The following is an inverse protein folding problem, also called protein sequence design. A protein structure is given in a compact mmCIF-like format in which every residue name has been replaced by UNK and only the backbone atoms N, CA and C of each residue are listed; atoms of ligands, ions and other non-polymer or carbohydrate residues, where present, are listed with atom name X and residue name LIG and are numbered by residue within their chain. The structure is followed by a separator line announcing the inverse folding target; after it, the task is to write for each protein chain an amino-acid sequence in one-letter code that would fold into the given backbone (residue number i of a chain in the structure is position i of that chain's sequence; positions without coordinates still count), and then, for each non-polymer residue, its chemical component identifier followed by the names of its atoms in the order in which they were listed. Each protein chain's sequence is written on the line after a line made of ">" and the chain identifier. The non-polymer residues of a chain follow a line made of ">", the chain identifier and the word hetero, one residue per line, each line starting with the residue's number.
data_IF_277794495887
#
_entry.id   IF_277794495887
#
_cell.length_a   1.000
_cell.length_b   1.000
_cell.length_c   1.000
_cell.angle_alpha   90.00
_cell.angle_beta   90.00
_cell.angle_gamma   90.00
#
_symmetry.space_group_name_H-M   'P 1'
#
loop_
_entity.id
_entity.type
_entity.pdbx_description
1 polymer ?
#
# COMPACT_ATOMS: atom_id res chain seq x y z
N UNK A 1 -3.16 1.10 -6.50
CA UNK A 1 -3.11 1.76 -7.31
C UNK A 1 -3.64 1.37 -8.83
N UNK A 2 -4.26 2.55 -9.34
CA UNK A 2 -4.58 2.80 -10.64
C UNK A 2 -4.38 1.60 -11.92
N UNK A 3 -3.16 1.12 -11.61
CA UNK A 3 -2.10 0.23 -12.80
C UNK A 3 -2.48 -0.84 -12.54
N UNK A 4 -2.78 -1.47 -11.50
CA UNK A 4 -2.75 -2.76 -10.61
C UNK A 4 -4.25 -3.56 -10.58
N UNK A 5 -5.53 -2.86 -10.97
CA UNK A 5 -6.95 -3.48 -10.98
C UNK A 5 -6.98 -3.97 -12.57
N UNK A 6 -8.14 -4.90 -12.30
CA UNK A 6 -8.35 -6.04 -13.55
C UNK A 6 -8.89 -4.82 -14.95
N UNK A 7 -8.56 -3.48 -14.58
CA UNK A 7 -8.86 -2.54 -15.98
C UNK A 7 -7.54 -2.40 -16.78
N UNK A 8 -6.52 -3.40 -16.13
CA UNK A 8 -4.97 -2.78 -17.33
C UNK A 8 -5.06 -4.18 -18.37
N UNK A 9 -5.78 -3.18 -19.76
CA UNK A 9 -4.78 -3.33 -20.73
C UNK A 9 -4.61 -4.73 -21.45
N UNK A 10 -6.41 -5.64 -21.65
CA UNK A 10 -6.69 -6.59 -22.92
C UNK A 10 -6.71 -5.87 -23.85
N UNK A 11 -7.28 -4.70 -23.91
CA UNK A 11 -7.99 -3.84 -25.01
C UNK A 11 -7.21 -2.59 -24.70
N UNK A 12 -6.35 -2.54 -25.85
CA UNK A 12 -5.46 -1.04 -26.12
C UNK A 12 -6.16 0.53 -26.35
N UNK A 13 -7.77 -0.11 -26.18
CA UNK A 13 -9.22 1.08 -26.66
C UNK A 13 -9.56 1.04 -25.65
N UNK A 14 -9.37 0.78 -23.99
CA UNK A 14 -9.63 1.27 -23.07
C UNK A 14 -10.18 2.68 -22.03
N UNK A 15 -10.86 3.13 -22.29
CA UNK A 15 -10.90 4.61 -21.79
C UNK A 15 -11.56 4.86 -20.88
N UNK A 16 -11.90 5.26 -19.57
CA UNK A 16 -12.34 5.89 -18.73
C UNK A 16 -12.50 6.96 -19.15
N UNK A 17 -14.42 7.76 -18.73
CA UNK A 17 -14.92 8.63 -18.91
C UNK A 17 -15.20 9.53 -17.73
N UNK A 18 -14.68 10.59 -17.41
CA UNK A 18 -14.25 11.42 -16.20
C UNK A 18 -14.84 12.62 -16.76
N UNK A 19 -16.08 13.62 -16.30
CA UNK A 19 -16.60 14.74 -16.57
C UNK A 19 -16.90 14.88 -18.51
N UNK A 20 -17.03 13.70 -19.22
CA UNK A 20 -17.32 13.53 -20.59
C UNK A 20 -16.42 13.88 -21.40
N UNK A 21 -15.16 13.79 -20.33
CA UNK A 21 -13.77 13.53 -21.21
C UNK A 21 -12.99 12.33 -20.99
N UNK A 22 -12.53 11.46 -22.08
CA UNK A 22 -12.32 10.29 -22.31
C UNK A 22 -10.85 10.02 -21.93
N UNK A 23 -10.30 9.55 -20.97
CA UNK A 23 -8.81 8.81 -20.40
C UNK A 23 -8.24 7.57 -20.62
N UNK A 24 -7.36 7.42 -21.09
CA UNK A 24 -6.59 5.92 -21.78
C UNK A 24 -5.79 5.74 -19.73
N UNK A 25 -5.51 4.72 -19.56
CA UNK A 25 -4.65 4.41 -18.17
C UNK A 25 -3.61 4.67 -18.46
N UNK A 26 -2.75 5.22 -19.84
CA UNK A 26 -1.60 5.96 -19.80
C UNK A 26 -1.68 7.47 -19.26
N UNK A 27 -2.60 7.75 -19.63
CA UNK A 27 -2.68 9.74 -19.38
C UNK A 27 -3.25 9.58 -17.77
N UNK A 28 -4.62 8.73 -17.19
CA UNK A 28 -4.69 8.73 -16.02
C UNK A 28 -2.80 8.43 -15.08
N UNK A 29 -2.04 7.29 -15.58
CA UNK A 29 -0.89 7.59 -14.72
C UNK A 29 -0.15 8.47 -14.81
N UNK A 30 0.16 8.98 -16.29
CA UNK A 30 0.89 10.51 -16.05
C UNK A 30 0.46 11.41 -15.31
N UNK A 31 -1.15 11.57 -15.14
CA UNK A 31 -1.64 12.78 -14.05
C UNK A 31 -0.60 12.07 -12.67
N UNK A 32 -0.84 11.21 -12.30
CA UNK A 32 0.14 10.67 -11.08
C UNK A 32 1.39 11.02 -11.19
N UNK A 33 2.01 10.90 -12.23
CA UNK A 33 3.75 10.99 -12.65
C UNK A 33 4.17 12.42 -12.59
N UNK A 34 2.88 13.42 -13.23
CA UNK A 34 3.23 14.74 -13.25
C UNK A 34 2.98 15.65 -11.52
N UNK A 35 2.08 14.70 -10.90
CA UNK A 35 2.16 15.44 -9.63
C UNK A 35 3.24 14.88 -8.80
N UNK A 36 3.79 13.40 -9.01
CA UNK A 36 5.39 13.45 -8.03
C UNK A 36 6.52 14.32 -9.19
N UNK A 37 6.30 14.79 -10.16
CA UNK A 37 7.10 15.34 -10.82
C UNK A 37 7.46 16.92 -10.00
N UNK A 38 6.26 17.16 -9.72
CA UNK A 38 5.92 18.61 -9.25
C UNK A 38 6.50 18.69 -7.67
N UNK A 39 5.98 17.57 -7.24
CA UNK A 39 6.41 17.42 -5.88
C UNK A 39 8.01 17.51 -5.65
N UNK A 40 8.57 16.99 -6.64
CA UNK A 40 9.68 16.39 -6.90
C UNK A 40 10.54 18.07 -6.79
N UNK A 41 10.14 18.33 -8.10
CA UNK A 41 10.33 20.03 -8.25
C UNK A 41 10.67 21.01 -7.32
N UNK A 42 9.22 20.70 -6.78
CA UNK A 42 9.14 21.68 -5.29
C UNK A 42 10.41 21.72 -4.21
N UNK A 43 10.60 20.38 -3.62
CA UNK A 43 11.66 19.62 -2.68
C UNK A 43 12.64 20.55 -3.28
N UNK A 44 12.92 19.86 -4.49
CA UNK A 44 14.76 19.97 -5.00
C UNK A 44 15.54 21.23 -5.43
N UNK A 45 14.09 22.74 -6.02
CA UNK A 45 14.38 23.96 -6.09
C UNK A 45 14.65 23.76 -7.62
N UNK A 46 14.70 22.39 -8.53
CA UNK A 46 15.09 22.13 -10.12
C UNK A 46 14.11 21.83 -10.62
N UNK A 47 14.39 21.79 -12.13
CA UNK A 47 13.66 21.11 -12.96
C UNK A 47 13.94 19.32 -13.19
N UNK A 48 12.88 18.76 -13.05
CA UNK A 48 13.08 17.02 -13.22
C UNK A 48 13.09 16.41 -14.61
N UNK A 49 13.88 16.09 -14.99
CA UNK A 49 13.48 15.57 -16.29
C UNK A 49 13.61 14.12 -16.93
N UNK A 50 14.33 13.34 -15.57
CA UNK A 50 14.27 12.24 -15.95
C UNK A 50 13.74 11.73 -14.47
N UNK A 51 13.64 10.29 -15.13
CA UNK A 51 12.94 9.06 -13.59
C UNK A 51 13.30 7.64 -13.74
N UNK A 52 13.41 7.19 -12.99
CA UNK A 52 13.51 5.25 -12.75
C UNK A 52 12.01 5.09 -12.35
N UNK A 53 11.57 4.46 -12.49
CA UNK A 53 9.98 4.37 -12.80
C UNK A 53 9.83 2.80 -12.27
N UNK A 54 9.14 2.33 -11.04
CA UNK A 54 8.89 1.12 -10.34
C UNK A 54 7.80 0.44 -10.81
N UNK A 55 7.47 -0.79 -11.21
CA UNK A 55 6.48 -1.52 -11.45
C UNK A 55 6.72 -3.02 -10.35
N UNK A 56 5.44 -3.68 -10.15
CA UNK A 56 5.30 -4.78 -9.37
C UNK A 56 5.87 -5.66 -10.26
N UNK A 57 6.48 -6.73 -9.94
CA UNK A 57 6.68 -8.00 -10.98
C UNK A 57 6.64 -8.67 -11.46
N UNK A 58 4.78 -8.91 -11.27
CA UNK A 58 4.22 -9.44 -12.23
C UNK A 58 3.76 -9.03 -13.67
N UNK A 59 4.16 -7.16 -13.53
CA UNK A 59 3.84 -6.53 -14.69
C UNK A 59 4.05 -7.34 -15.97
N UNK A 60 3.20 -7.74 -17.13
CA UNK A 60 3.67 -8.24 -18.39
C UNK A 60 4.14 -7.19 -19.20
N UNK A 61 5.04 -6.89 -20.13
CA UNK A 61 5.88 -6.50 -20.83
C UNK A 61 5.17 -5.30 -21.99
N UNK A 62 3.59 -5.23 -22.43
CA UNK A 62 2.83 -4.71 -22.51
C UNK A 62 2.67 -3.20 -21.57
N UNK A 63 2.26 -3.86 -19.94
CA UNK A 63 2.20 -2.86 -18.51
C UNK A 63 3.03 -2.37 -18.66
N UNK A 64 4.36 -2.89 -18.51
CA UNK A 64 5.82 -1.71 -18.48
C UNK A 64 5.62 -1.07 -19.67
N UNK A 65 6.06 -0.91 -20.80
CA UNK A 65 5.48 0.15 -21.22
C UNK A 65 4.33 0.81 -21.48
N UNK A 66 3.22 0.25 -21.18
CA UNK A 66 2.23 1.55 -21.05
C UNK A 66 2.52 2.53 -20.01
N UNK A 67 3.60 1.79 -18.73
CA UNK A 67 4.41 2.76 -17.58
C UNK A 67 4.90 3.94 -18.17
N UNK A 68 6.02 3.29 -18.77
CA UNK A 68 7.23 3.81 -19.85
C UNK A 68 6.33 5.02 -20.40
N UNK A 69 5.37 4.78 -21.32
CA UNK A 69 4.54 5.92 -21.77
C UNK A 69 3.75 6.81 -20.96
N UNK A 70 3.16 6.33 -19.99
CA UNK A 70 2.63 7.68 -19.06
C UNK A 70 4.01 8.52 -18.67
N UNK A 71 5.19 7.92 -18.06
CA UNK A 71 6.34 8.51 -17.77
C UNK A 71 6.89 9.67 -19.10
N UNK A 72 6.71 9.39 -20.75
CA UNK A 72 7.13 10.41 -21.50
C UNK A 72 6.03 11.31 -21.03
N UNK A 73 4.13 10.98 -21.51
CA UNK A 73 3.18 12.01 -21.22
C UNK A 73 3.69 12.92 -20.79
N UNK A 74 3.80 12.37 -19.03
CA UNK A 74 4.56 13.15 -18.19
C UNK A 74 5.61 14.38 -18.25
N UNK A 75 6.23 14.37 -19.42
CA UNK A 75 7.64 15.16 -19.81
C UNK A 75 8.71 14.51 -19.21
N UNK A 76 8.35 12.91 -18.86
CA UNK A 76 9.43 12.79 -18.13
C UNK A 76 10.54 11.85 -19.01
N UNK A 77 12.48 11.90 -19.16
CA UNK A 77 12.70 10.80 -19.92
C UNK A 77 12.58 9.53 -18.64
N UNK A 78 12.01 8.21 -19.25
CA UNK A 78 11.96 7.38 -18.10
C UNK A 78 13.68 6.59 -18.72
N UNK A 79 14.45 6.22 -17.72
CA UNK A 79 15.80 5.81 -17.53
C UNK A 79 15.56 4.19 -17.44
N UNK A 80 14.86 3.68 -17.02
CA UNK A 80 14.63 2.10 -16.29
C UNK A 80 13.32 2.07 -16.25
N UNK A 81 12.72 0.71 -16.33
CA UNK A 81 11.72 0.49 -15.66
C UNK A 81 11.89 -0.77 -14.68
N UNK A 82 11.90 -0.97 -13.37
CA UNK A 82 12.35 -1.68 -12.63
C UNK A 82 11.35 -2.17 -11.97
N UNK A 83 11.45 -3.58 -11.05
CA UNK A 83 10.82 -4.61 -10.48
C UNK A 83 10.70 -3.72 -9.15
N UNK A 84 9.27 -3.64 -8.18
CA UNK A 84 9.21 -2.97 -6.89
C UNK A 84 10.22 -3.56 -5.81
N UNK A 85 9.98 -5.27 -5.85
CA UNK A 85 11.01 -5.61 -4.82
C UNK A 85 12.68 -5.88 -4.82
N UNK A 86 13.17 -5.43 -6.78
CA UNK A 86 14.25 -5.36 -6.37
C UNK A 86 14.90 -3.51 -6.16
N UNK A 87 13.92 -2.76 -6.85
CA UNK A 87 14.23 -1.58 -6.13
C UNK A 87 13.87 -1.54 -4.36
N UNK A 88 13.04 -2.18 -3.63
CA UNK A 88 13.31 -2.29 -2.22
C UNK A 88 14.43 -2.67 -1.38
N UNK A 89 14.84 -3.58 -2.67
CA UNK A 89 16.02 -4.66 -1.80
C UNK A 89 17.60 -3.77 -2.18
N UNK A 90 17.77 -3.04 -3.11
CA UNK A 90 18.58 -1.87 -3.40
C UNK A 90 18.57 -0.67 -2.65
N UNK A 91 17.06 -0.51 -2.34
CA UNK A 91 16.98 0.70 -0.38
C UNK A 91 17.54 0.12 0.24
N UNK A 92 17.58 -1.21 0.31
CA UNK A 92 17.99 -1.81 2.03
C UNK A 92 19.32 -2.05 1.83
N UNK A 93 19.93 -1.80 0.82
CA UNK A 93 21.62 -2.06 0.72
C UNK A 93 22.33 -3.29 0.20
N UNK A 94 21.27 -3.72 -0.06
CA UNK A 94 21.56 -5.54 -0.52
C UNK A 94 22.63 -5.74 -1.64
N UNK A 95 22.64 -4.97 -2.03
CA UNK A 95 24.11 -4.78 -3.11
C UNK A 95 25.51 -4.85 -2.70
N UNK A 96 25.65 -4.58 -1.21
CA UNK A 96 26.84 -3.85 -0.82
C UNK A 96 26.87 -5.35 0.28
N UNK A 97 26.62 -6.14 0.34
CA UNK A 97 26.87 -7.43 0.95
C UNK A 97 27.79 -8.34 0.70
N UNK A 98 28.47 -8.93 1.09
CA UNK A 98 29.14 -10.42 0.91
C UNK A 98 28.26 -10.82 -0.30
N UNK A 99 29.28 -11.61 -1.09
CA UNK A 99 28.97 -12.77 -2.51
C UNK A 99 28.40 -13.43 -2.06
N UNK A 100 27.09 -13.68 -1.33
CA UNK A 100 26.70 -15.11 -0.77
C UNK A 100 25.03 -14.87 -1.44
N UNK A 101 24.66 -16.28 -1.62
CA UNK A 101 23.74 -16.18 -2.54
C UNK A 101 22.30 -16.26 -1.76
N UNK A 102 21.31 -15.50 -1.46
CA UNK A 102 20.20 -14.88 0.10
C UNK A 102 19.04 -14.87 -0.86
N UNK A 103 18.31 -15.69 0.10
CA UNK A 103 17.13 -15.71 -0.46
C UNK A 103 16.09 -14.76 0.50
N UNK A 104 15.54 -14.14 0.01
CA UNK A 104 14.97 -12.70 0.58
C UNK A 104 13.36 -12.73 0.14
N UNK A 105 12.64 -12.04 1.53
CA UNK A 105 10.99 -12.13 0.89
C UNK A 105 11.45 -11.01 1.56
N UNK A 106 10.18 -10.37 0.44
CA UNK A 106 9.49 -9.16 0.07
C UNK A 106 8.29 -9.09 0.76
N UNK A 107 7.44 -8.70 1.98
CA UNK A 107 6.37 -8.43 2.10
C UNK A 107 6.11 -7.04 1.89
N UNK A 108 4.89 -6.38 0.45
CA UNK A 108 5.11 -5.21 0.48
C UNK A 108 3.12 -5.09 0.91
N UNK A 109 2.96 -4.34 2.02
CA UNK A 109 1.30 -3.45 2.25
C UNK A 109 1.57 -2.69 2.27
N UNK A 110 0.91 -1.98 0.93
CA UNK A 110 0.36 -0.73 0.75
C UNK A 110 -0.67 -0.05 1.13
N UNK A 111 -1.49 1.18 0.85
CA UNK A 111 -2.72 1.57 0.82
C UNK A 111 -3.60 0.65 0.20
N UNK A 112 -3.47 0.18 -0.70
CA UNK A 112 -4.41 -0.66 -1.70
C UNK A 112 -4.29 -1.57 -2.33
N UNK A 113 -2.96 -2.66 -2.49
CA UNK A 113 -2.55 -3.55 -2.37
C UNK A 113 -1.76 -4.15 -1.61
N UNK A 114 -1.52 -5.31 -1.77
CA UNK A 114 -0.66 -6.58 -0.86
C UNK A 114 0.09 -7.26 -1.73
N UNK A 115 1.07 -7.47 -2.22
CA UNK A 115 2.18 -7.62 -3.24
C UNK A 115 3.38 -9.23 -1.61
N UNK A 116 4.10 -9.87 -2.44
CA UNK A 116 5.03 -10.79 -1.81
C UNK A 116 5.74 -11.08 -2.87
N UNK A 117 7.04 -11.12 -2.69
CA UNK A 117 7.97 -11.73 -3.53
C UNK A 117 8.77 -12.72 -3.09
N UNK A 118 9.22 -13.26 -3.55
CA UNK A 118 10.93 -14.11 -3.23
C UNK A 118 11.76 -13.80 -4.13
N UNK A 119 13.05 -13.15 -3.72
CA UNK A 119 14.35 -13.12 -4.51
C UNK A 119 15.47 -13.74 -4.12
N UNK A 120 15.71 -14.06 -5.20
CA UNK A 120 17.25 -14.47 -4.80
C UNK A 120 18.81 -13.52 -5.14
N UNK A 121 19.25 -13.14 -4.38
CA UNK A 121 20.04 -12.53 -4.67
C UNK A 121 21.81 -12.97 -4.77
N UNK A 122 22.26 -12.75 -5.49
CA UNK A 122 23.76 -13.61 -5.36
C UNK A 122 24.83 -12.75 -6.70
N UNK A 123 26.15 -12.75 -6.79
CA UNK A 123 26.99 -11.66 -7.73
C UNK A 123 26.41 -10.67 -8.19
N UNK A 124 25.67 -9.68 -7.15
CA UNK A 124 25.01 -8.52 -7.83
C UNK A 124 23.69 -8.36 -8.91
N UNK A 125 23.42 -9.86 -8.97
CA UNK A 125 22.37 -10.23 -9.58
C UNK A 125 21.16 -10.37 -8.94
N UNK A 126 20.10 -9.85 -8.91
CA UNK A 126 18.59 -9.95 -8.44
C UNK A 126 17.40 -10.63 -9.09
N UNK A 127 17.04 -11.85 -8.93
CA UNK A 127 16.14 -13.35 -9.36
C UNK A 127 15.31 -12.84 -8.86
N UNK A 128 13.93 -12.74 -9.14
CA UNK A 128 12.40 -13.40 -8.82
C UNK A 128 12.14 -13.94 -8.70
N UNK A 129 12.44 -15.30 -7.89
CA UNK A 129 11.68 -16.80 -8.17
C UNK A 129 10.33 -16.38 -8.42
N UNK A 130 9.25 -16.06 -6.99
CA UNK A 130 8.32 -15.98 -7.45
C UNK A 130 7.41 -14.44 -7.02
N UNK A 131 6.18 -14.47 -7.02
CA UNK A 131 5.24 -13.40 -6.55
C UNK A 131 4.03 -13.95 -6.61
N UNK A 132 3.62 -13.42 -5.29
CA UNK A 132 2.20 -13.45 -5.18
C UNK A 132 1.27 -11.90 -5.03
N UNK A 133 0.01 -12.18 -4.04
CA UNK A 133 -0.44 -10.92 -3.74
C UNK A 133 -1.91 -10.99 -3.68
N UNK A 134 -2.93 -9.70 -3.29
CA UNK A 134 -3.80 -9.29 -3.18
C UNK A 134 -4.32 -8.34 -3.67
N UNK A 135 -5.04 -7.80 -4.49
CA UNK A 135 -4.68 -6.24 -5.70
C UNK A 135 -6.02 -5.46 -4.71
N UNK A 136 -6.92 -5.92 -3.83
CA UNK A 136 -7.88 -5.24 -3.18
C UNK A 136 -7.57 -6.61 -1.24
N UNK A 137 -6.06 -5.64 -0.77
CA UNK A 137 -5.69 -5.69 0.44
C UNK A 137 -4.91 -4.86 0.69
N UNK A 138 -5.03 -3.99 1.73
CA UNK A 138 -4.05 -2.67 1.28
C UNK A 138 -4.62 -1.72 3.06
N UNK A 139 -4.23 -0.97 3.00
CA UNK A 139 -4.10 0.43 4.23
C UNK A 139 -5.43 0.99 4.42
N UNK A 140 -5.95 0.85 3.38
CA UNK A 140 -7.23 1.50 2.60
C UNK A 140 -8.58 0.14 3.53
N UNK A 141 -8.35 -0.95 3.52
CA UNK A 141 -9.14 -1.66 4.33
C UNK A 141 -8.97 -1.50 5.99
N UNK A 142 -7.84 -1.67 6.26
CA UNK A 142 -8.04 -1.22 7.35
C UNK A 142 -8.72 0.18 7.91
N UNK A 143 -8.51 0.93 7.39
CA UNK A 143 -9.52 2.25 7.55
C UNK A 143 -11.37 2.25 7.50
N UNK A 144 -11.40 1.70 6.87
CA UNK A 144 -12.70 1.23 6.26
C UNK A 144 -13.03 0.62 7.51
N UNK A 145 -12.96 -0.14 8.13
CA UNK A 145 -13.03 -1.48 9.70
C UNK A 145 -13.14 -0.38 10.30
N UNK A 146 -12.13 0.45 10.09
CA UNK A 146 -12.20 2.18 11.42
C UNK A 146 -13.50 2.87 11.30
N UNK A 147 -13.41 3.04 10.17
CA UNK A 147 -15.14 3.76 9.88
C UNK A 147 -16.00 2.70 9.89
N UNK A 148 -16.34 1.89 9.66
CA UNK A 148 -17.58 1.44 10.22
C UNK A 148 -17.82 0.87 11.38
N UNK A 149 -16.99 0.67 12.49
CA UNK A 149 -16.70 0.67 13.94
C UNK A 149 -17.22 2.07 14.10
N UNK A 150 -16.84 3.48 13.88
CA UNK A 150 -16.88 4.82 14.24
C UNK A 150 -18.81 5.13 13.82
N UNK A 151 -18.91 4.51 12.97
CA UNK A 151 -20.28 4.59 12.21
C UNK A 151 -21.14 4.15 13.22
N UNK A 152 -21.37 2.27 13.15
CA UNK A 152 -21.82 1.50 14.38
C UNK A 152 -21.70 1.85 15.97
N UNK A 153 -20.13 3.15 16.54
CA UNK A 153 -20.49 3.42 17.31
C UNK A 153 -21.39 4.87 17.63
N UNK A 154 -21.26 5.49 16.54
CA UNK A 154 -22.25 6.59 16.67
C UNK A 154 -23.61 6.55 16.56
N UNK A 155 -23.90 5.94 16.06
CA UNK A 155 -25.73 4.95 15.71
C UNK A 155 -25.75 4.45 17.18
N UNK A 156 -25.26 3.65 17.58
CA UNK A 156 -25.54 3.28 19.30
C UNK A 156 -25.57 4.26 19.89
N UNK A 157 -24.93 5.73 20.14
CA UNK A 157 -25.04 6.17 21.12
C UNK A 157 -25.89 7.90 20.96
N UNK A 158 -25.85 7.90 19.70
CA UNK A 158 -26.77 9.02 18.87
C UNK A 158 -28.34 8.71 18.02
N UNK A 159 -28.18 7.57 17.46
CA UNK A 159 -29.23 6.69 16.74
C UNK A 159 -29.27 7.47 15.49
N UNK A 160 -28.06 7.97 14.74
CA UNK A 160 -28.31 8.41 14.14
C UNK A 160 -27.10 7.83 13.07
N UNK A 161 -27.12 7.33 11.67
CA UNK A 161 -26.40 6.94 10.92
C UNK A 161 -25.56 7.76 9.70
N UNK A 162 -24.22 8.35 9.92
CA UNK A 162 -23.68 8.65 9.64
C UNK A 162 -22.92 8.26 8.11
N UNK A 163 -23.10 6.98 7.57
CA UNK A 163 -22.98 6.23 6.56
C UNK A 163 -23.54 7.00 4.75
N UNK A 164 -24.88 8.01 5.27
CA UNK A 164 -25.54 8.83 4.30
C UNK A 164 -25.19 10.47 4.14
N UNK A 165 -24.08 10.38 5.58
CA UNK A 165 -24.01 12.26 5.29
C UNK A 165 -22.36 11.69 4.40
N UNK A 166 -22.13 12.30 3.41
CA UNK A 166 -20.77 12.35 2.55
C UNK A 166 -19.66 12.81 3.11
N UNK A 167 -19.92 14.33 3.73
CA UNK A 167 -19.07 15.12 4.44
C UNK A 167 -18.69 14.54 6.15
N UNK A 168 -19.76 13.59 6.47
CA UNK A 168 -19.10 13.05 8.02
C UNK A 168 -18.27 12.04 7.27
N UNK A 169 -18.42 11.21 6.48
CA UNK A 169 -18.01 10.14 5.71
C UNK A 169 -16.95 10.59 5.39
N UNK A 170 -16.01 11.76 4.58
CA UNK A 170 -14.67 11.72 4.36
C UNK A 170 -14.20 12.31 5.80
N UNK A 171 -14.81 12.93 6.78
CA UNK A 171 -14.21 13.61 8.00
C UNK A 171 -13.44 12.02 8.76
N UNK A 172 -14.50 11.35 8.75
CA UNK A 172 -14.19 9.51 9.60
C UNK A 172 -13.19 9.24 8.88
N UNK A 173 -13.40 8.86 6.88
CA UNK A 173 -12.14 8.82 6.62
C UNK A 173 -10.47 9.22 7.00
N UNK A 174 -10.60 10.51 6.75
CA UNK A 174 -9.21 11.32 7.08
C UNK A 174 -8.87 10.81 9.21
N UNK A 175 -9.88 10.64 9.84
CA UNK A 175 -9.73 10.62 11.24
C UNK A 175 -9.17 9.03 11.20
N UNK A 176 -9.79 8.23 10.47
CA UNK A 176 -9.75 6.59 11.01
C UNK A 176 -8.16 6.72 10.25
N UNK A 177 -7.80 6.90 9.07
CA UNK A 177 -6.20 6.42 8.49
C UNK A 177 -5.07 7.38 9.78
N UNK A 178 -5.55 8.76 10.17
CA UNK A 178 -4.73 8.79 11.41
C UNK A 178 -4.61 8.59 12.77
N UNK A 179 -5.86 7.82 13.06
CA UNK A 179 -5.75 6.86 14.14
C UNK A 179 -4.92 5.54 14.00
N UNK A 180 -4.93 5.20 12.77
CA UNK A 180 -4.15 4.15 12.35
C UNK A 180 -3.00 3.85 12.73
N UNK A 181 -2.02 5.17 12.12
CA UNK A 181 -0.93 5.57 12.08
C UNK A 181 -0.49 5.89 13.49
N UNK A 182 -1.12 6.81 14.23
CA UNK A 182 -0.86 7.44 15.87
C UNK A 182 -0.81 5.35 16.51
N UNK A 183 -1.95 4.82 16.13
CA UNK A 183 -1.62 3.34 16.71
C UNK A 183 -0.67 2.72 16.33
N UNK A 184 0.37 2.96 15.62
CA UNK A 184 1.30 2.42 15.02
C UNK A 184 2.28 2.25 16.19
N UNK A 185 2.42 3.68 16.91
CA UNK A 185 3.35 4.14 17.68
C UNK A 185 2.89 3.86 19.20
N UNK A 186 1.48 4.14 19.25
CA UNK A 186 0.97 4.37 20.76
C UNK A 186 -0.28 3.07 21.10
N UNK A 187 -0.81 3.20 22.23
CA UNK A 187 -1.29 2.29 22.40
C UNK A 187 -3.01 2.67 22.72
N UNK A 188 -2.73 3.35 22.61
CA UNK A 188 -4.64 4.26 22.45
C UNK A 188 -4.40 5.91 21.83
N UNK A 189 -5.29 5.99 21.09
CA UNK A 189 -5.58 7.34 20.73
C UNK A 189 -6.62 7.83 20.52
N UNK A 190 -7.20 8.92 20.62
CA UNK A 190 -8.95 9.48 21.22
C UNK A 190 -9.02 10.32 19.35
N UNK A 191 -10.04 10.09 18.81
CA UNK A 191 -10.55 10.06 17.36
C UNK A 191 -12.10 11.44 18.18
N UNK A 192 -11.32 12.30 17.91
CA UNK A 192 -12.21 13.65 18.02
C UNK A 192 -13.33 14.82 16.82
N UNK A 193 -14.08 14.08 16.36
CA UNK A 193 -14.59 14.98 15.35
C UNK A 193 -15.85 15.72 16.15
N UNK A 194 -15.52 17.35 16.38
CA UNK A 194 -16.98 17.86 16.95
C UNK A 194 -17.52 18.03 15.65
N UNK A 195 -18.96 18.77 16.06
CA UNK A 195 -19.52 18.83 14.44
C UNK A 195 -20.14 18.14 13.81
N UNK A 196 -19.91 16.79 13.99
CA UNK A 196 -19.68 15.83 13.01
C UNK A 196 -21.44 15.64 11.98
N UNK A 197 -22.12 15.84 12.49
CA UNK A 197 -24.05 16.13 12.15
C UNK A 197 -24.50 16.47 13.06
N UNK A 198 -25.78 17.28 12.76
CA UNK A 198 -27.10 17.63 13.59
C UNK A 198 -27.81 17.14 13.47
N UNK A 199 -28.87 17.03 14.58
CA UNK A 199 -30.91 16.62 14.64
C UNK A 199 -31.23 17.83 14.98
N UNK A 200 -32.92 17.78 14.89
CA UNK A 200 -33.65 18.94 15.83
C UNK A 200 -33.37 19.46 16.73
N UNK A 201 -32.04 18.76 17.92
CA UNK A 201 -32.14 18.80 19.34
C UNK A 201 -30.58 19.46 19.11
N UNK A 202 -29.91 19.45 17.85
CA UNK A 202 -28.83 20.40 17.99
C UNK A 202 -27.34 19.60 17.04
N UNK A 203 -26.23 20.55 17.40
CA UNK A 203 -24.92 19.71 16.96
C UNK A 203 -24.87 18.08 17.59
N UNK A 204 -24.36 17.29 16.99
CA UNK A 204 -23.55 16.41 17.68
C UNK A 204 -22.08 16.47 17.58
N UNK A 205 -21.84 15.66 17.92
CA UNK A 205 -20.31 15.22 18.14
C UNK A 205 -19.57 13.82 18.11
N UNK A 206 -18.69 13.27 17.55
CA UNK A 206 -17.93 12.18 17.91
C UNK A 206 -16.93 12.27 18.72
N UNK A 207 -16.75 12.09 19.80
CA UNK A 207 -15.20 11.42 20.80
C UNK A 207 -15.64 10.24 21.17
N UNK A 208 -14.62 9.99 21.04
CA UNK A 208 -14.02 8.39 21.33
C UNK A 208 -13.01 7.64 21.06
N UNK A 209 -12.19 7.15 22.07
CA UNK A 209 -11.51 6.32 22.37
C UNK A 209 -11.34 5.08 21.27
N UNK A 210 -9.99 5.05 20.56
CA UNK A 210 -9.79 3.55 19.73
C UNK A 210 -8.17 3.20 20.76
N UNK A 211 -8.21 1.58 21.55
CA UNK A 211 -6.74 0.98 21.74
C UNK A 211 -6.53 0.75 20.12
N UNK A 212 -5.52 0.04 20.21
CA UNK A 212 -4.36 -0.73 19.82
C UNK A 212 -5.20 -2.29 20.00
N UNK A 213 -5.76 -2.51 20.90
CA UNK A 213 -5.91 -3.84 21.40
C UNK A 213 -7.30 -3.91 20.15
N UNK A 214 -8.33 -2.98 20.30
CA UNK A 214 -9.59 -3.07 19.94
C UNK A 214 -9.29 -2.76 18.30
N UNK A 215 -8.59 -1.90 18.13
CA UNK A 215 -7.75 -2.26 16.50
C UNK A 215 -7.15 -3.47 16.27
N UNK A 216 -6.49 -3.72 16.70
CA UNK A 216 -5.92 -5.53 16.49
C UNK A 216 -7.01 -6.26 15.96
N UNK A 217 -7.91 -6.31 16.92
CA UNK A 217 -9.04 -7.47 16.97
C UNK A 217 -10.20 -6.89 16.02
N UNK A 218 -10.50 -5.75 15.71
CA UNK A 218 -11.00 -5.17 14.63
C UNK A 218 -10.46 -5.70 12.91
N UNK A 219 -9.43 -5.46 12.61
CA UNK A 219 -8.59 -5.91 11.63
C UNK A 219 -8.10 -7.56 12.05
N UNK A 220 -7.87 -8.21 12.70
CA UNK A 220 -7.44 -9.38 12.39
C UNK A 220 -7.52 -10.36 11.19
N UNK A 221 -8.74 -10.37 11.09
CA UNK A 221 -9.30 -11.14 9.14
C UNK A 221 -8.18 -10.38 8.24
N UNK A 222 -8.15 -8.83 8.20
CA UNK A 222 -7.41 -8.35 7.38
C UNK A 222 -5.81 -9.34 7.28
N UNK A 223 -5.04 -9.03 8.45
CA UNK A 223 -3.78 -9.21 8.51
C UNK A 223 -3.21 -11.23 8.43
N UNK A 224 -4.42 -12.09 8.62
CA UNK A 224 -4.55 -13.24 8.44
C UNK A 224 -4.81 -13.55 6.76
N UNK A 225 -5.54 -12.33 5.95
CA UNK A 225 -5.32 -12.84 4.27
C UNK A 225 -3.95 -12.83 3.85
N UNK A 226 -3.08 -12.01 4.36
CA UNK A 226 -1.61 -11.91 4.24
C UNK A 226 -1.08 -13.03 4.00
N UNK A 227 -1.16 -14.26 4.90
CA UNK A 227 -0.97 -15.34 4.74
C UNK A 227 -0.88 -16.58 3.85
N UNK A 228 -2.01 -16.77 3.49
CA UNK A 228 -2.61 -17.26 1.88
C UNK A 228 -1.09 -16.99 0.87
N UNK A 229 -1.51 -15.63 -0.01
CA UNK A 229 -0.49 -15.36 -0.44
C UNK A 229 1.33 -15.59 -0.39
N UNK A 230 1.39 -15.30 1.15
CA UNK A 230 2.94 -15.71 1.44
C UNK A 230 3.17 -16.98 1.15
N UNK A 231 2.45 -18.17 1.81
CA UNK A 231 2.41 -19.49 2.05
C UNK A 231 2.54 -19.65 0.47
N UNK A 232 1.76 -19.45 -0.65
CA UNK A 232 1.88 -19.50 -1.90
C UNK A 232 3.11 -19.05 -2.59
N UNK A 233 3.82 -17.96 -2.21
CA UNK A 233 4.94 -17.90 -2.81
C UNK A 233 6.37 -18.28 -2.74
N UNK A 234 6.02 -18.40 -1.40
CA UNK A 234 7.46 -19.18 -1.01
C UNK A 234 6.85 -21.11 -1.84
N UNK A 235 5.82 -21.74 -1.47
CA UNK A 235 5.82 -22.51 -2.00
C UNK A 235 5.88 -22.69 -3.21
N UNK A 236 5.79 -21.39 -4.56
CA UNK A 236 6.27 -21.26 -5.60
C UNK A 236 7.67 -21.10 -6.16
N UNK A 237 8.31 -20.78 -4.89
CA UNK A 237 9.54 -20.43 -5.13
C UNK A 237 10.41 -21.45 -4.35
N UNK A 238 9.79 -22.50 -4.09
CA UNK A 238 10.34 -24.15 -3.71
C UNK A 238 11.21 -23.78 -2.30
N UNK A 239 10.66 -22.89 -1.27
CA UNK A 239 11.71 -22.87 -0.31
C UNK A 239 10.58 -22.54 1.17
N UNK A 240 11.38 -22.87 1.91
CA UNK A 240 11.07 -23.22 3.50
C UNK A 240 11.40 -21.90 4.14
N UNK A 241 10.85 -21.45 5.40
CA UNK A 241 10.86 -20.17 5.79
C UNK A 241 12.36 -20.66 6.39
N UNK A 242 13.10 -22.12 6.65
CA UNK A 242 14.59 -21.92 7.43
C UNK A 242 15.08 -21.74 5.96
N UNK A 243 15.10 -21.55 4.44
CA UNK A 243 15.52 -21.14 3.25
C UNK A 243 15.93 -19.43 3.35
N UNK A 244 14.58 -18.68 4.17
CA UNK A 244 14.70 -17.06 3.86
C UNK A 244 15.93 -16.89 4.84
N UNK A 245 16.59 -16.08 4.19
CA UNK A 245 17.93 -15.29 5.07
C UNK A 245 16.97 -14.09 5.40
N UNK A 246 16.71 -13.64 4.81
CA UNK A 246 15.50 -11.78 5.00
C UNK A 246 14.38 -12.09 4.96
N UNK A 247 13.52 -10.98 5.56
CA UNK A 247 12.16 -10.32 5.47
C UNK A 247 12.25 -9.01 5.30
N UNK A 248 11.58 -8.05 4.36
CA UNK A 248 11.94 -6.28 3.89
C UNK A 248 10.36 -6.32 4.46
N UNK A 249 10.32 -5.58 4.88
CA UNK A 249 8.61 -4.90 5.10
C UNK A 249 9.08 -3.67 4.32
N UNK A 250 7.54 -3.53 3.02
CA UNK A 250 7.20 -2.58 2.51
C UNK A 250 6.43 -1.81 2.82
N UNK A 251 5.91 -0.76 2.39
CA UNK A 251 4.58 0.12 2.47
C UNK A 251 4.32 0.45 3.75
N UNK A 252 3.32 1.77 3.82
CA UNK A 252 2.93 1.69 5.29
C UNK A 252 2.04 1.15 5.96
N UNK A 253 1.76 0.28 5.55
CA UNK A 253 0.66 -0.35 6.57
C UNK A 253 1.47 -1.70 6.84
N UNK A 254 3.13 -1.86 6.75
CA UNK A 254 3.99 -2.38 7.44
C UNK A 254 4.34 -2.08 9.10
N UNK A 255 4.38 -0.95 8.96
CA UNK A 255 4.48 -0.51 10.37
C UNK A 255 3.19 -0.81 11.62
N UNK A 256 1.97 -1.38 11.26
CA UNK A 256 1.08 -1.87 11.89
C UNK A 256 1.92 -3.21 12.51
N UNK A 257 1.74 -2.78 13.85
CA UNK A 257 2.26 -4.36 15.26
C UNK A 257 2.06 -5.48 15.08
N UNK A 258 0.18 -5.52 14.34
CA UNK A 258 0.57 -7.02 14.40
C UNK A 258 1.03 -7.55 12.87
N UNK A 259 1.02 -6.84 12.18
CA UNK A 259 1.34 -7.16 10.84
C UNK A 259 3.10 -7.37 10.72
N UNK A 260 3.70 -6.53 11.81
CA UNK A 260 5.60 -6.57 12.50
C UNK A 260 5.41 -8.16 13.20
N UNK A 261 4.15 -8.58 13.69
CA UNK A 261 4.54 -9.61 14.54
C UNK A 261 4.17 -10.88 13.41
N UNK A 262 2.96 -10.59 12.91
CA UNK A 262 2.84 -11.75 11.68
C UNK A 262 3.92 -12.09 10.84
N UNK A 263 4.94 -10.94 10.52
CA UNK A 263 5.71 -11.52 9.57
C UNK A 263 7.19 -12.19 10.52
N UNK A 264 7.32 -12.24 12.04
CA UNK A 264 8.14 -12.59 12.73
C UNK A 264 7.58 -13.99 13.08
N UNK A 265 6.96 -14.61 12.86
CA UNK A 265 6.22 -15.84 13.72
C UNK A 265 6.44 -16.48 12.62
N UNK A 266 6.23 -16.28 11.50
CA UNK A 266 5.93 -16.88 10.49
C UNK A 266 7.64 -16.85 9.39
N UNK A 267 8.69 -16.35 9.74
CA UNK A 267 9.45 -15.80 8.92
C UNK A 267 10.53 -15.18 9.98
N UNK A 268 11.43 -16.41 10.64
CA UNK A 268 12.32 -15.80 11.60
C UNK A 268 13.27 -14.73 11.38
N UNK A 269 13.35 -13.45 12.35
CA UNK A 269 14.36 -12.71 12.38
C UNK A 269 13.92 -11.16 11.21
N UNK A 270 13.24 -10.01 11.72
CA UNK A 270 12.79 -9.11 10.72
C UNK A 270 13.62 -8.07 10.57
N UNK A 271 13.95 -7.56 9.94
CA UNK A 271 14.99 -6.46 9.85
C UNK A 271 13.90 -5.24 9.81
N UNK A 272 14.58 -4.31 10.47
CA UNK A 272 13.30 -2.93 10.40
C UNK A 272 12.78 -2.32 8.82
N UNK A 273 11.75 -2.11 9.17
CA UNK A 273 10.86 -0.83 8.20
C UNK A 273 11.87 -0.28 7.62
N UNK A 274 11.67 0.08 6.71
CA UNK A 274 12.36 1.33 5.74
C UNK A 274 11.85 2.52 6.18
N UNK A 275 12.58 3.55 6.70
CA UNK A 275 11.86 5.12 7.04
C UNK A 275 11.94 6.19 5.82
#
# INVERSE_FOLDING_TARGET
>A
GLVGSEMCIRDRNYTVDIDGKKYSPQEISAMVLLKLKADAEAYLGQKVTQAVITVPAYFSDSQRQATKDAGKIAGLEVLRIINEPTAASLAYGLDKGENKNQKILIYDLGGGTFDVSILEIGDGVFEVLSTNGDTKLGGDDFDNIVIDWLVDEFKKSNGIDLSKDKQAMQRLKDAAEKAKIELSSTTKTNINLPFITADATGPKHLDVDLTRAKFDALTESLVKKTLKPMEQAMKDAQVSSSDINRVILVGGSTRIPAVVELSLIHISEPTRPIS
#
